data_IF_778280170368
#
_entry.id   IF_778280170368
#
_cell.length_a   1.000
_cell.length_b   1.000
_cell.length_c   1.000
_cell.angle_alpha   90.00
_cell.angle_beta   90.00
_cell.angle_gamma   90.00
#
_symmetry.space_group_name_H-M   'P 1'
#
loop_
_entity.id
_entity.type
_entity.pdbx_description
1 polymer ?
#
# COMPACT_ATOMS: atom_id res chain seq x y z
N UNK A 1 -10.05 -21.68 1.27
CA UNK A 1 -9.20 -21.00 1.88
C UNK A 1 -7.76 -21.23 0.17
N UNK A 2 -7.75 -19.71 -0.30
CA UNK A 2 -6.92 -19.87 -1.35
C UNK A 2 -5.18 -19.80 -0.43
N UNK A 3 -4.37 -20.10 -2.12
CA UNK A 3 -3.11 -19.55 -2.17
C UNK A 3 -2.30 -18.76 -2.63
N UNK A 4 -1.78 -17.52 -2.42
CA UNK A 4 -0.35 -17.41 -3.40
C UNK A 4 1.07 -17.62 -3.01
N UNK A 5 1.25 -17.74 -4.65
CA UNK A 5 2.53 -17.90 -4.49
C UNK A 5 4.23 -16.84 -4.34
N UNK A 6 4.37 -17.12 -2.77
CA UNK A 6 5.45 -16.29 -2.03
C UNK A 6 6.37 -17.25 -1.89
N UNK A 7 7.99 -16.60 -2.80
CA UNK A 7 8.56 -17.15 -2.42
C UNK A 7 9.84 -16.55 -1.46
N UNK A 8 10.79 -17.14 -1.39
CA UNK A 8 12.04 -16.61 -0.19
C UNK A 8 12.05 -15.40 -0.70
N UNK A 9 12.61 -14.74 -1.86
CA UNK A 9 12.89 -13.46 -2.66
C UNK A 9 11.45 -12.43 -2.30
N UNK A 10 10.10 -12.85 -2.34
CA UNK A 10 9.40 -11.87 -1.76
C UNK A 10 9.15 -11.70 -0.30
N UNK A 11 9.45 -12.55 0.52
CA UNK A 11 9.71 -11.69 1.82
C UNK A 11 10.37 -10.68 2.34
N UNK A 12 11.13 -10.20 1.41
CA UNK A 12 11.69 -8.70 1.89
C UNK A 12 10.34 -7.72 2.09
N UNK A 13 9.84 -7.46 1.05
CA UNK A 13 8.85 -7.09 0.48
C UNK A 13 7.34 -6.90 1.15
N UNK A 14 6.78 -8.67 1.89
CA UNK A 14 5.84 -8.51 2.30
C UNK A 14 5.99 -8.15 3.78
N UNK A 15 7.71 -8.26 4.37
CA UNK A 15 7.81 -7.99 5.93
C UNK A 15 7.79 -6.42 6.03
N UNK A 16 8.34 -5.52 4.86
CA UNK A 16 8.26 -4.15 4.52
C UNK A 16 6.58 -3.94 5.04
N UNK A 17 5.94 -4.59 3.81
CA UNK A 17 4.49 -3.84 4.11
C UNK A 17 3.71 -4.30 5.41
N UNK A 18 4.56 -5.29 6.38
CA UNK A 18 4.33 -5.36 7.76
C UNK A 18 4.55 -4.28 8.74
N UNK A 19 5.64 -4.10 8.19
CA UNK A 19 6.55 -2.99 8.91
C UNK A 19 5.65 -1.37 8.91
N UNK A 20 5.24 -1.18 7.90
CA UNK A 20 4.52 -0.12 7.58
C UNK A 20 2.99 0.02 8.40
N UNK A 21 2.62 -0.92 8.60
CA UNK A 21 1.40 -1.47 9.50
C UNK A 21 1.79 -0.90 11.11
N UNK A 22 3.21 -1.24 11.66
CA UNK A 22 3.52 -1.12 12.92
C UNK A 22 4.49 0.39 13.23
N UNK A 23 4.34 0.96 11.79
CA UNK A 23 4.49 3.00 12.20
C UNK A 23 3.28 3.43 12.08
N UNK A 24 2.46 2.78 11.34
CA UNK A 24 0.92 3.37 11.38
C UNK A 24 0.14 3.53 12.55
N UNK A 25 0.67 2.12 13.47
CA UNK A 25 0.15 2.36 14.70
C UNK A 25 1.23 2.91 15.71
N UNK A 26 1.92 3.67 15.51
CA UNK A 26 2.42 4.51 16.42
C UNK A 26 2.03 5.63 16.65
N UNK A 27 1.05 5.90 15.63
CA UNK A 27 0.16 7.45 15.44
C UNK A 27 -1.21 7.25 16.66
N UNK A 28 -0.73 8.24 17.47
CA UNK A 28 -2.18 8.86 18.91
C UNK A 28 -3.15 8.74 18.36
N UNK A 29 -3.14 9.56 17.10
CA UNK A 29 -4.44 10.04 16.66
C UNK A 29 -5.17 8.80 16.00
N UNK A 30 -5.18 7.97 15.81
CA UNK A 30 -5.86 6.40 15.53
C UNK A 30 -6.34 5.93 16.20
N UNK A 31 -7.89 5.57 16.29
CA UNK A 31 -8.80 5.11 17.04
C UNK A 31 -8.55 3.95 17.48
N UNK A 32 -9.09 3.01 18.46
CA UNK A 32 -9.18 1.72 18.70
C UNK A 32 -9.58 0.43 17.70
N UNK A 33 -10.22 1.33 16.74
CA UNK A 33 -10.82 0.51 15.55
C UNK A 33 -9.89 0.76 14.38
N UNK A 34 -9.38 1.75 14.10
CA UNK A 34 -8.04 1.99 13.54
C UNK A 34 -6.94 0.75 13.46
N UNK A 35 -6.70 0.62 15.02
CA UNK A 35 -5.32 0.13 15.62
C UNK A 35 -5.83 -1.25 15.68
N UNK A 36 -7.14 -1.85 15.70
CA UNK A 36 -7.66 -3.30 15.64
C UNK A 36 -8.15 -3.28 14.57
N UNK A 37 -8.12 -2.50 13.25
CA UNK A 37 -7.99 -3.01 11.54
C UNK A 37 -6.66 -3.28 11.02
N UNK A 38 -6.07 -2.19 11.56
CA UNK A 38 -4.48 -2.47 10.81
C UNK A 38 -3.95 -3.98 11.57
N UNK A 39 -4.22 -3.68 13.00
CA UNK A 39 -3.47 -5.48 13.19
C UNK A 39 -3.95 -6.66 12.43
N UNK A 40 -5.21 -6.15 12.37
CA UNK A 40 -6.24 -7.64 11.65
C UNK A 40 -5.42 -8.24 10.12
N UNK A 41 -5.13 -6.53 9.64
CA UNK A 41 -4.23 -6.81 8.02
C UNK A 41 -3.02 -7.38 8.12
N UNK A 42 -2.55 -6.70 9.10
CA UNK A 42 -1.11 -7.46 9.35
C UNK A 42 -0.98 -9.06 9.78
N UNK A 43 -2.28 -9.72 10.59
CA UNK A 43 -2.23 -10.93 10.66
C UNK A 43 -2.49 -11.84 9.53
N UNK A 44 -3.24 -11.25 8.66
CA UNK A 44 -3.77 -12.10 7.64
C UNK A 44 -2.15 -11.37 6.41
N UNK A 45 -1.71 -10.74 6.42
CA UNK A 45 0.12 -10.79 5.77
C UNK A 45 0.73 -11.55 6.15
N UNK A 46 0.65 -12.48 7.85
CA UNK A 46 1.69 -12.80 8.26
C UNK A 46 1.01 -13.85 8.01
N UNK A 47 0.01 -14.70 7.59
CA UNK A 47 -0.36 -15.96 7.52
C UNK A 47 0.00 -16.69 5.71
N UNK A 48 0.22 -15.31 5.37
CA UNK A 48 0.71 -15.76 3.85
C UNK A 48 1.62 -17.23 3.48
N UNK A 49 1.20 -17.71 2.84
CA UNK A 49 0.57 -17.63 1.40
C UNK A 49 -0.38 -18.12 1.58
N UNK A 50 -1.40 -18.51 2.68
CA UNK A 50 -2.53 -18.89 3.24
C UNK A 50 -3.85 -17.38 2.91
N UNK A 51 -4.93 -17.21 1.63
CA UNK A 51 -5.42 -16.34 2.18
C UNK A 51 -7.03 -16.82 2.27
N UNK A 52 -8.18 -16.20 3.30
CA UNK A 52 -9.37 -16.52 3.42
C UNK A 52 -10.35 -16.16 2.66
N UNK A 53 -11.10 -16.96 2.33
CA UNK A 53 -12.35 -15.71 1.37
C UNK A 53 -12.87 -15.29 2.02
N UNK A 54 -13.54 -13.64 1.62
CA UNK A 54 -14.01 -12.68 1.95
C UNK A 54 -12.85 -12.19 2.38
N UNK A 55 -11.28 -12.37 1.61
CA UNK A 55 -10.14 -11.19 2.86
C UNK A 55 -10.38 -9.92 1.78
N UNK A 56 -10.72 -8.72 2.40
CA UNK A 56 -10.79 -7.22 2.60
C UNK A 56 -9.89 -6.33 2.81
N UNK A 57 -8.44 -6.45 3.24
CA UNK A 57 -7.93 -6.16 3.87
C UNK A 57 -6.42 -5.01 2.80
N UNK A 58 -6.80 -3.84 3.61
CA UNK A 58 -5.66 -2.83 2.86
C UNK A 58 -5.48 -1.31 3.37
N UNK A 59 -4.49 -0.99 3.61
CA UNK A 59 -3.54 0.25 3.89
C UNK A 59 -2.51 0.96 3.50
N UNK A 60 -2.50 1.99 3.57
CA UNK A 60 -1.61 3.07 3.09
C UNK A 60 -1.34 3.95 3.54
N UNK A 61 -0.60 4.48 3.18
CA UNK A 61 -0.27 6.10 3.36
C UNK A 61 0.01 7.29 2.07
N UNK A 62 -0.44 8.41 2.07
CA UNK A 62 -0.18 9.35 1.03
C UNK A 62 0.60 10.53 1.46
N UNK A 63 1.20 11.53 0.97
CA UNK A 63 2.07 12.57 1.15
C UNK A 63 1.24 13.25 -0.05
N UNK A 64 0.25 14.78 0.56
CA UNK A 64 -0.11 15.28 -0.79
C UNK A 64 0.21 17.06 -0.50
N UNK A 65 1.24 17.37 -1.99
CA UNK A 65 2.03 18.93 -1.68
C UNK A 65 1.27 19.55 -2.49
N UNK A 66 1.28 21.05 -2.40
CA UNK A 66 0.58 21.76 -3.17
C UNK A 66 -1.31 21.68 -3.35
N UNK A 67 -1.37 22.08 -4.04
CA UNK A 67 -3.38 22.35 -4.47
C UNK A 67 -3.46 21.78 -5.51
N UNK A 68 -4.88 22.09 -6.20
CA UNK A 68 -5.42 21.11 -7.66
C UNK A 68 -5.12 21.75 -8.66
N UNK A 69 -3.82 22.81 -8.76
CA UNK A 69 -3.80 23.27 -9.77
C UNK A 69 -2.03 23.31 -10.17
N UNK A 70 -1.23 23.00 -8.65
CA UNK A 70 0.22 22.70 -8.81
C UNK A 70 0.21 21.93 -7.64
N UNK A 71 -0.16 20.21 -7.73
CA UNK A 71 0.04 19.34 -6.69
C UNK A 71 1.07 18.04 -7.10
N UNK A 72 0.97 17.05 -6.29
CA UNK A 72 1.53 16.02 -6.07
C UNK A 72 1.03 15.16 -5.08
N UNK A 73 0.30 14.06 -5.56
CA UNK A 73 -0.03 12.99 -4.50
C UNK A 73 1.05 12.16 -5.01
N UNK A 74 1.96 11.77 -3.85
CA UNK A 74 2.59 10.89 -3.63
C UNK A 74 2.40 9.30 -2.49
N UNK A 75 1.64 8.01 -2.91
CA UNK A 75 0.75 7.17 -2.24
C UNK A 75 1.57 5.82 -1.93
N UNK A 76 1.62 4.90 -1.15
CA UNK A 76 2.31 3.89 -0.91
C UNK A 76 1.13 2.74 0.05
N UNK A 77 0.69 1.60 -0.56
CA UNK A 77 -0.39 0.67 -0.16
C UNK A 77 -0.16 -0.77 -0.65
N UNK A 78 -0.83 -1.35 0.13
CA UNK A 78 -0.99 -2.62 -0.30
C UNK A 78 -2.37 -2.95 -0.07
N UNK A 79 -2.56 -3.81 -0.56
CA UNK A 79 -4.14 -4.78 -0.54
C UNK A 79 -3.67 -6.16 -0.64
N UNK A 80 -4.97 -6.41 0.33
CA UNK A 80 -4.80 -8.30 0.46
C UNK A 80 -6.38 -8.28 0.14
N UNK A 81 -6.49 -9.15 -1.29
CA UNK A 81 -8.34 -9.45 -1.49
C UNK A 81 -8.15 -10.92 -1.89
N UNK A 82 -9.42 -11.13 -1.72
CA UNK A 82 -10.10 -12.50 -2.15
C UNK A 82 -11.55 -12.64 -2.09
N UNK A 83 -12.12 -13.16 -3.24
CA UNK A 83 -13.59 -13.87 -3.45
C UNK A 83 -13.39 -14.92 -4.07
N UNK A 84 -13.94 -15.97 -3.81
CA UNK A 84 -14.33 -17.19 -4.11
C UNK A 84 -15.39 -17.06 -5.40
N UNK A 85 -16.69 -15.83 -4.74
CA UNK A 85 -17.77 -16.03 -5.82
C UNK A 85 -17.98 -15.09 -6.79
N UNK A 86 -16.50 -13.68 -6.93
CA UNK A 86 -16.12 -13.10 -7.91
C UNK A 86 -15.11 -13.36 -8.79
N UNK A 87 -15.25 -13.76 -9.79
CA UNK A 87 -14.32 -14.51 -10.91
C UNK A 87 -13.00 -13.36 -11.75
N UNK A 88 -14.15 -12.18 -11.82
CA UNK A 88 -13.63 -10.46 -12.26
C UNK A 88 -12.84 -10.25 -11.18
N UNK A 89 -12.16 -10.74 -10.05
CA UNK A 89 -11.73 -10.05 -8.78
C UNK A 89 -10.95 -11.55 -8.75
N UNK A 90 -10.14 -11.55 -9.23
CA UNK A 90 -9.02 -12.00 -9.03
C UNK A 90 -8.17 -12.16 -8.13
N UNK A 91 -8.35 -10.89 -7.00
CA UNK A 91 -7.84 -11.05 -5.82
C UNK A 91 -6.06 -11.35 -5.55
N UNK A 92 -5.52 -11.27 -4.45
CA UNK A 92 -3.81 -11.62 -4.45
C UNK A 92 -3.80 -10.60 -3.13
N UNK A 93 -2.36 -10.40 -3.43
CA UNK A 93 -1.63 -9.61 -2.48
C UNK A 93 -0.87 -8.06 -3.57
N UNK A 94 -1.54 -6.94 -3.41
CA UNK A 94 -0.64 -6.04 -4.20
C UNK A 94 -0.07 -5.46 -3.34
N UNK A 95 1.06 -4.71 -3.59
CA UNK A 95 1.84 -3.73 -2.88
C UNK A 95 2.20 -2.77 -4.12
N UNK A 96 1.54 -1.34 -4.02
CA UNK A 96 1.93 -0.77 -4.85
C UNK A 96 2.55 0.80 -4.18
N UNK A 97 3.22 1.69 -5.30
CA UNK A 97 3.60 3.23 -4.97
C UNK A 97 2.90 3.57 -6.22
N UNK A 98 2.04 5.59 -5.77
CA UNK A 98 1.41 6.12 -6.62
C UNK A 98 1.87 7.56 -6.65
N UNK A 99 2.13 8.14 -8.10
CA UNK A 99 3.02 9.07 -8.60
C UNK A 99 1.72 9.62 -9.55
N UNK A 100 0.95 10.82 -8.50
CA UNK A 100 -0.18 11.45 -9.42
C UNK A 100 0.19 13.15 -9.31
N UNK A 101 0.35 13.49 -10.34
CA UNK A 101 0.53 15.23 -10.39
C UNK A 101 -0.88 15.45 -10.94
N UNK A 102 -0.93 16.89 -10.18
CA UNK A 102 -2.56 17.28 -10.19
C UNK A 102 -1.87 18.93 -10.57
N UNK A 103 -2.90 19.43 -11.91
CA UNK A 103 -3.93 18.08 -12.44
C UNK A 103 -2.84 17.27 -13.60
N UNK A 104 -3.74 16.02 -13.59
CA UNK A 104 -3.01 15.23 -14.61
C UNK A 104 -2.59 15.95 -15.83
N UNK A 105 -1.30 15.00 -16.05
CA UNK A 105 -0.67 15.53 -17.62
C UNK A 105 0.15 14.40 -18.36
N UNK A 106 -0.33 14.96 -19.39
CA UNK A 106 0.68 14.54 -20.78
C UNK A 106 1.74 14.34 -21.18
N UNK A 107 2.50 15.21 -20.37
CA UNK A 107 3.64 15.96 -20.26
C UNK A 107 4.72 14.78 -20.47
N UNK A 108 5.69 14.41 -21.20
CA UNK A 108 6.63 13.26 -21.38
C UNK A 108 7.49 13.16 -20.16
N UNK A 109 7.57 14.66 -19.37
CA UNK A 109 8.57 14.84 -18.92
C UNK A 109 8.19 13.73 -17.40
N UNK A 110 7.01 14.32 -16.77
CA UNK A 110 6.40 14.05 -15.35
C UNK A 110 5.97 12.83 -15.73
N UNK A 111 5.97 12.12 -16.71
CA UNK A 111 5.24 10.78 -17.19
C UNK A 111 6.85 9.82 -16.97
N UNK A 112 7.44 10.55 -17.61
CA UNK A 112 8.93 9.91 -17.39
C UNK A 112 9.34 9.47 -15.78
N UNK A 113 8.80 10.80 -15.21
CA UNK A 113 8.92 11.07 -13.44
C UNK A 113 7.91 9.66 -12.43
N UNK A 114 6.38 9.88 -13.02
CA UNK A 114 6.07 8.46 -12.86
C UNK A 114 6.60 7.36 -13.19
N UNK A 115 7.24 6.98 -14.07
CA UNK A 115 7.54 5.92 -14.45
C UNK A 115 9.00 5.37 -13.36
N UNK A 116 9.27 6.77 -12.96
CA UNK A 116 10.51 6.05 -12.25
C UNK A 116 10.30 5.83 -10.58
N UNK A 117 8.88 6.27 -10.17
CA UNK A 117 9.03 6.87 -9.01
C UNK A 117 7.53 5.33 -8.39
N UNK A 118 7.03 5.13 -9.41
CA UNK A 118 5.66 4.33 -9.43
C UNK A 118 6.32 2.73 -9.36
N UNK A 119 5.60 1.89 -8.43
CA UNK A 119 5.77 0.32 -8.30
C UNK A 119 4.46 -0.42 -8.45
N UNK A 120 4.49 -1.38 -9.07
CA UNK A 120 3.24 -2.63 -8.77
C UNK A 120 3.70 -3.47 -8.78
N UNK A 121 3.26 -4.41 -7.68
CA UNK A 121 3.53 -5.82 -7.31
C UNK A 121 2.47 -6.31 -7.21
N UNK A 122 2.18 -7.90 -8.17
CA UNK A 122 1.05 -8.32 -7.96
C UNK A 122 1.14 -9.95 -7.83
N UNK A 123 0.84 -10.83 -6.75
CA UNK A 123 1.01 -12.00 -6.74
C UNK A 123 -0.78 -12.55 -6.52
N UNK A 124 -1.34 -12.88 -7.70
CA UNK A 124 -2.39 -13.30 -7.86
C UNK A 124 -2.72 -14.91 -7.28
N UNK A 125 -3.99 -14.90 -6.78
CA UNK A 125 -4.47 -16.47 -6.07
C UNK A 125 -4.20 -17.37 -6.97
N UNK A 126 -3.47 -18.72 -6.36
CA UNK A 126 -3.42 -19.50 -7.14
C UNK A 126 -2.36 -19.50 -8.77
N UNK A 127 -1.72 -18.29 -8.67
CA UNK A 127 -0.52 -18.11 -9.76
C UNK A 127 0.49 -17.75 -9.20
N UNK A 128 1.64 -17.41 -10.02
CA UNK A 128 3.06 -16.85 -9.56
C UNK A 128 3.11 -15.35 -9.50
N UNK A 129 3.49 -14.65 -9.13
CA UNK A 129 4.42 -13.15 -8.62
C UNK A 129 4.35 -12.47 -10.42
N UNK A 130 3.69 -11.53 -10.96
CA UNK A 130 4.96 -11.28 -12.29
C UNK A 130 6.16 -10.69 -11.78
N UNK A 131 6.82 -10.58 -12.84
CA UNK A 131 8.46 -10.46 -12.78
C UNK A 131 8.43 -9.35 -11.87
N UNK A 132 9.56 -9.26 -10.63
CA UNK A 132 10.09 -8.34 -9.88
C UNK A 132 11.01 -7.66 -10.02
N UNK A 133 10.63 -6.34 -10.64
CA UNK A 133 12.23 -5.93 -10.77
C UNK A 133 12.87 -5.48 -8.95
N UNK A 134 14.37 -5.73 -9.36
CA UNK A 134 14.99 -5.74 -8.07
C UNK A 134 15.12 -4.31 -7.19
N UNK A 135 15.29 -3.55 -8.37
CA UNK A 135 15.47 -1.75 -7.90
C UNK A 135 14.13 -1.62 -7.80
N UNK A 136 13.07 -2.23 -7.85
CA UNK A 136 11.62 -1.44 -7.83
C UNK A 136 11.17 -1.93 -5.70
N UNK A 137 11.68 -3.18 -6.33
CA UNK A 137 11.25 -3.57 -5.05
C UNK A 137 12.47 -3.48 -3.99
N UNK A 138 13.67 -2.90 -4.19
CA UNK A 138 14.34 -2.29 -2.83
C UNK A 138 14.10 -0.75 -2.66
N UNK A 139 13.37 -0.04 -3.43
CA UNK A 139 12.84 1.29 -3.79
C UNK A 139 12.02 0.88 -2.80
N UNK A 140 10.73 0.37 -3.01
CA UNK A 140 9.63 0.52 -2.17
C UNK A 140 10.23 -0.38 -0.28
N UNK A 141 10.77 -1.18 -0.58
CA UNK A 141 10.99 -1.14 0.77
C UNK A 141 11.85 -0.32 1.44
N UNK A 142 12.85 0.57 1.15
CA UNK A 142 13.23 1.70 1.42
C UNK A 142 12.49 3.18 1.86
N UNK A 143 11.73 3.05 0.79
CA UNK A 143 10.32 4.10 1.05
C UNK A 143 9.45 4.28 1.57
N UNK A 144 9.13 2.98 2.41
CA UNK A 144 8.22 2.75 3.28
C UNK A 144 8.53 2.44 4.85
N UNK A 145 9.77 2.46 4.69
CA UNK A 145 11.03 2.20 5.97
C UNK A 145 10.92 3.59 6.69
N UNK A 146 11.02 4.69 5.61
CA UNK A 146 10.92 5.95 6.26
C UNK A 146 10.17 7.22 6.00
N UNK A 147 8.35 6.60 5.95
CA UNK A 147 8.05 7.48 5.25
C UNK A 147 7.84 8.88 5.21
N UNK A 148 7.98 9.44 6.67
CA UNK A 148 8.21 10.67 6.84
C UNK A 148 9.44 11.68 5.78
N UNK A 149 10.31 10.37 5.51
CA UNK A 149 11.33 11.42 4.29
C UNK A 149 10.68 11.88 3.35
N UNK A 150 9.59 11.64 3.05
CA UNK A 150 8.62 12.52 1.94
C UNK A 150 7.42 13.64 2.50
N UNK A 151 7.52 13.76 3.09
CA UNK A 151 6.79 15.04 4.29
C UNK A 151 8.00 15.72 4.77
N UNK A 152 7.27 17.13 4.12
CA UNK A 152 7.53 18.14 4.48
C UNK A 152 6.75 19.79 5.29
N UNK A 153 6.87 20.79 5.77
CA UNK A 153 6.14 21.80 6.08
C UNK A 153 5.32 22.31 5.11
N UNK A 154 3.64 22.31 4.96
CA UNK A 154 2.99 22.34 4.38
C UNK A 154 1.86 21.35 3.52
N UNK A 155 2.77 20.29 3.35
CA UNK A 155 2.47 18.75 2.95
C UNK A 155 1.63 17.73 4.03
N UNK A 156 -0.02 17.37 3.61
CA UNK A 156 -0.71 17.17 4.05
C UNK A 156 -0.26 15.01 4.20
N UNK A 157 0.21 14.87 5.40
CA UNK A 157 0.06 13.29 5.03
C UNK A 157 -1.27 12.30 5.20
N UNK A 158 -1.77 11.26 4.66
CA UNK A 158 -3.27 10.54 4.77
C UNK A 158 -2.75 9.37 5.00
N UNK A 159 -3.63 8.82 5.66
CA UNK A 159 -3.61 7.18 6.03
C UNK A 159 -4.89 6.95 5.77
N UNK A 160 -4.82 5.69 5.22
CA UNK A 160 -6.13 4.88 4.46
C UNK A 160 -6.14 3.74 5.17
N UNK A 161 -6.81 3.20 5.58
CA UNK A 161 -7.20 1.79 5.58
C UNK A 161 -9.11 1.23 5.79
N UNK A 162 -8.71 -0.33 5.25
CA UNK A 162 -9.94 -0.64 4.55
C UNK A 162 -9.83 -2.15 5.36
N UNK A 163 -10.69 -2.78 6.02
CA UNK A 163 -10.45 -4.04 6.22
C UNK A 163 -12.32 -4.57 6.80
N UNK A 164 -12.33 -5.41 5.74
CA UNK A 164 -13.65 -6.19 5.29
C UNK A 164 -14.69 -4.88 5.36
N UNK A 165 -15.63 -4.64 6.15
CA UNK A 165 -16.85 -3.24 5.99
C UNK A 165 -15.99 -1.98 6.68
N UNK A 166 -15.09 -2.18 7.16
CA UNK A 166 -14.60 -1.15 8.28
C UNK A 166 -13.48 -0.29 6.91
N UNK A 167 -14.01 1.32 6.86
CA UNK A 167 -13.06 2.31 6.61
C UNK A 167 -12.63 3.34 7.51
N UNK A 168 -11.39 3.84 7.00
CA UNK A 168 -11.00 4.97 7.98
C UNK A 168 -10.38 5.98 6.90
N UNK A 169 -10.24 7.29 6.82
CA UNK A 169 -9.44 8.02 6.13
C UNK A 169 -9.02 9.17 7.44
N UNK A 170 -7.66 9.04 7.64
CA UNK A 170 -7.43 10.00 8.62
C UNK A 170 -5.94 11.06 7.91
N UNK A 171 -6.44 12.50 8.11
CA UNK A 171 -5.45 13.19 7.64
C UNK A 171 -4.81 13.82 9.08
N UNK A 172 -3.71 14.15 8.45
CA UNK A 172 -2.78 14.64 9.14
C UNK A 172 -2.63 14.26 10.90
N UNK A 173 -2.32 13.05 11.04
CA UNK A 173 -2.22 12.02 11.78
C UNK A 173 -0.45 12.57 12.72
N UNK A 174 0.10 12.94 12.65
CA UNK A 174 1.02 13.85 13.54
C UNK A 174 0.90 15.24 13.95
N UNK A 175 -0.62 15.74 13.84
CA UNK A 175 -1.06 17.26 14.19
C UNK A 175 -2.07 16.98 15.64
#
# INVERSE_FOLDING_TARGET
>A
MANINITQTHKPLVNAAIKLGDWLLSFDKLTAEDKAAIASIQKALKKLPKVNDGTLAMYGFSIEKGDETNGLVRGWDLSLEYFSHDPERQGGLELFSSFIPLPETTDPAVLTQKNLNEAYFHWPIGDVCAFIKPEQAQRWIEETSQPLAFWGEGDTLRIEIVYQDYYSDIENPLS
#
